data_IF_141030954473
#
_entry.id   IF_141030954473
#
_cell.length_a   1.000
_cell.length_b   1.000
_cell.length_c   1.000
_cell.angle_alpha   90.00
_cell.angle_beta   90.00
_cell.angle_gamma   90.00
#
_symmetry.space_group_name_H-M   'P 1'
#
loop_
_entity.id
_entity.type
_entity.pdbx_description
1 polymer ?
#
# COMPACT_ATOMS: atom_id res chain seq x y z
N UNK A 1 -21.68 -21.69 -0.28
CA UNK A 1 -21.78 -21.78 1.25
C UNK A 1 -19.98 -21.28 1.94
N UNK A 2 -19.45 -22.02 1.29
CA UNK A 2 -17.68 -22.05 1.67
C UNK A 2 -17.41 -20.80 1.47
N UNK A 3 -17.73 -19.41 0.14
CA UNK A 3 -17.13 -18.47 -0.10
C UNK A 3 -18.07 -17.84 0.67
N UNK A 4 -19.33 -17.60 1.44
CA UNK A 4 -19.78 -16.55 2.02
C UNK A 4 -18.70 -16.53 3.67
N UNK A 5 -18.98 -17.72 4.26
CA UNK A 5 -18.05 -18.11 5.68
C UNK A 5 -16.50 -17.21 5.50
N UNK A 6 -16.45 -17.81 4.62
CA UNK A 6 -14.71 -17.09 4.10
C UNK A 6 -14.62 -15.40 4.17
N UNK A 7 -15.66 -14.65 3.61
CA UNK A 7 -15.85 -13.39 3.21
C UNK A 7 -16.17 -12.92 4.87
N UNK A 8 -17.17 -13.43 5.75
CA UNK A 8 -17.13 -12.90 7.03
C UNK A 8 -15.92 -13.07 7.91
N UNK A 9 -15.07 -13.97 7.38
CA UNK A 9 -14.16 -13.89 8.38
C UNK A 9 -12.80 -13.31 7.88
N UNK A 10 -13.00 -12.77 7.07
CA UNK A 10 -12.38 -11.84 6.74
C UNK A 10 -12.61 -10.34 7.09
N UNK A 11 -13.97 -10.03 6.61
CA UNK A 11 -14.41 -8.88 7.20
C UNK A 11 -13.98 -8.44 8.92
N UNK A 12 -13.75 -9.99 9.82
CA UNK A 12 -13.57 -9.75 10.87
C UNK A 12 -12.20 -9.50 10.73
N UNK A 13 -10.95 -9.55 9.96
CA UNK A 13 -9.55 -9.07 9.95
C UNK A 13 -9.50 -7.90 9.72
N UNK A 14 -10.36 -7.46 8.31
CA UNK A 14 -10.31 -6.07 7.94
C UNK A 14 -11.13 -5.17 8.01
N UNK A 15 -11.31 -4.91 9.58
CA UNK A 15 -12.23 -3.94 9.62
C UNK A 15 -12.45 -2.49 8.76
N UNK A 16 -11.37 -1.70 9.01
CA UNK A 16 -11.21 -0.38 8.38
C UNK A 16 -11.03 -0.49 6.26
N UNK A 17 -10.39 -1.76 6.20
CA UNK A 17 -10.59 -1.95 4.26
C UNK A 17 -11.98 -1.64 4.00
N UNK A 18 -12.61 -2.88 4.87
CA UNK A 18 -14.33 -2.67 4.87
C UNK A 18 -15.15 -1.51 4.95
N UNK A 19 -14.96 -1.10 6.00
CA UNK A 19 -15.58 0.57 6.01
C UNK A 19 -15.12 1.97 5.02
N UNK A 20 -13.37 1.16 4.42
CA UNK A 20 -13.61 1.89 3.15
C UNK A 20 -14.28 1.50 1.81
N UNK A 21 -15.02 0.57 2.05
CA UNK A 21 -15.59 -0.47 0.68
C UNK A 21 -15.09 -1.07 0.05
N UNK A 22 -13.68 -1.67 0.82
CA UNK A 22 -13.18 -2.51 -0.28
C UNK A 22 -13.79 -3.80 0.37
N UNK A 23 -14.35 -4.44 -0.49
CA UNK A 23 -15.49 -5.88 -0.64
C UNK A 23 -14.46 -7.07 -0.85
N UNK A 24 -13.31 -7.51 -1.20
CA UNK A 24 -12.62 -8.54 -1.37
C UNK A 24 -11.29 -8.37 -1.09
N UNK A 25 -11.22 -8.14 0.31
CA UNK A 25 -9.80 -8.20 1.13
C UNK A 25 -8.58 -9.14 0.21
N UNK A 26 -9.69 -10.43 -0.12
CA UNK A 26 -8.87 -11.69 -0.56
C UNK A 26 -8.30 -11.52 -2.16
N UNK A 27 -8.81 -10.80 -2.96
CA UNK A 27 -8.43 -10.88 -4.17
C UNK A 27 -7.39 -9.26 -3.92
N UNK A 28 -6.52 -8.59 -3.21
CA UNK A 28 -5.77 -7.61 -3.02
C UNK A 28 -4.33 -8.60 -3.17
N UNK A 29 -3.61 -8.23 -4.29
CA UNK A 29 -2.33 -8.39 -4.56
C UNK A 29 -0.73 -7.66 -4.34
N UNK A 30 -1.66 -6.54 -3.82
CA UNK A 30 -0.32 -5.54 -3.35
C UNK A 30 -1.10 -4.15 -3.38
N UNK A 31 -0.70 -2.87 -2.99
CA UNK A 31 -0.90 -2.00 -2.77
C UNK A 31 0.22 -0.46 -2.81
N UNK A 32 -0.16 0.75 -2.92
CA UNK A 32 0.87 1.40 -3.02
C UNK A 32 0.53 2.93 -2.52
N UNK A 33 1.24 3.73 -1.41
CA UNK A 33 0.88 4.97 -1.61
C UNK A 33 1.71 5.66 -2.44
N UNK A 34 0.76 7.06 -2.56
CA UNK A 34 1.26 8.27 -2.99
C UNK A 34 0.60 9.57 -2.64
N UNK A 35 2.09 10.27 -2.25
CA UNK A 35 1.88 11.91 -1.81
C UNK A 35 1.40 12.48 -2.83
N UNK A 36 0.35 13.27 -3.53
CA UNK A 36 0.24 14.03 -4.05
C UNK A 36 0.24 15.23 -4.10
N UNK A 37 -0.56 16.01 -2.93
CA UNK A 37 0.14 16.87 -2.69
C UNK A 37 0.30 17.02 -0.93
N UNK A 38 0.21 18.65 -0.22
CA UNK A 38 0.99 18.95 1.08
C UNK A 38 -0.68 18.38 2.06
N UNK A 39 -1.78 18.27 1.90
CA UNK A 39 -2.61 17.85 2.62
C UNK A 39 -3.72 16.44 1.96
N UNK A 40 -2.81 15.93 1.09
CA UNK A 40 -3.37 14.77 0.79
C UNK A 40 -2.87 13.55 -0.03
N UNK A 41 -3.01 12.53 0.64
CA UNK A 41 -1.93 11.54 0.56
C UNK A 41 -3.61 10.57 -0.53
N UNK A 42 -2.72 9.29 -1.12
CA UNK A 42 -3.65 8.44 -2.46
C UNK A 42 -2.76 7.03 -2.30
N UNK A 43 -4.25 5.92 -1.78
CA UNK A 43 -3.96 4.69 -1.38
C UNK A 43 -4.69 4.11 -2.67
N UNK A 44 -3.55 3.53 -3.56
CA UNK A 44 -4.08 2.49 -4.69
C UNK A 44 -3.94 1.00 -4.60
N UNK A 45 -4.82 0.34 -4.34
CA UNK A 45 -5.03 -1.34 -4.21
C UNK A 45 -5.26 -1.90 -5.33
N UNK A 46 -4.40 -2.89 -5.68
CA UNK A 46 -4.16 -3.60 -7.01
C UNK A 46 -5.21 -5.26 -6.48
N UNK A 47 -6.02 -5.65 -7.39
CA UNK A 47 -6.45 -7.03 -7.37
C UNK A 47 -5.85 -7.52 -8.22
N UNK A 48 -5.93 -9.24 -8.12
CA UNK A 48 -5.99 -10.40 -8.78
C UNK A 48 -7.39 -10.27 -9.56
N UNK A 49 -7.04 -10.40 -10.95
CA UNK A 49 -8.27 -10.16 -11.98
C UNK A 49 -8.82 -11.79 -12.64
N UNK A 50 -9.82 -11.91 -11.83
CA UNK A 50 -10.33 -13.41 -12.75
C UNK A 50 -10.38 -13.22 -14.14
N UNK A 51 -10.19 -13.96 -15.09
CA UNK A 51 -10.06 -13.96 -16.15
C UNK A 51 -11.27 -13.61 -17.44
N UNK A 52 -12.83 -13.39 -16.94
CA UNK A 52 -13.67 -12.93 -16.66
C UNK A 52 -14.61 -11.56 -15.63
N UNK A 53 -13.64 -11.20 -15.01
CA UNK A 53 -14.15 -9.92 -14.60
C UNK A 53 -14.31 -8.63 -15.13
N UNK A 54 -15.55 -7.86 -14.54
CA UNK A 54 -15.93 -6.50 -15.30
C UNK A 54 -14.89 -5.49 -14.13
N UNK A 55 -14.64 -6.12 -12.60
CA UNK A 55 -13.98 -4.96 -11.75
C UNK A 55 -12.71 -4.55 -12.20
N UNK A 56 -12.44 -3.28 -11.67
CA UNK A 56 -11.02 -2.42 -12.46
C UNK A 56 -9.54 -3.10 -11.61
N UNK A 57 -9.02 -3.23 -12.14
CA UNK A 57 -8.07 -4.16 -11.48
C UNK A 57 -7.14 -2.90 -10.40
N UNK A 58 -7.29 -1.98 -10.25
CA UNK A 58 -6.82 -0.75 -9.46
C UNK A 58 -7.89 -0.39 -8.92
N UNK A 59 -8.26 -0.17 -7.40
CA UNK A 59 -9.18 1.01 -6.93
C UNK A 59 -8.26 2.16 -6.12
N UNK A 60 -8.36 3.34 -6.18
CA UNK A 60 -8.20 4.67 -6.10
C UNK A 60 -8.70 5.11 -4.62
N UNK A 61 -8.29 5.67 -3.00
CA UNK A 61 -8.58 5.81 -2.30
C UNK A 61 -7.73 7.07 -2.04
N UNK A 62 -8.86 8.45 -1.61
CA UNK A 62 -7.74 9.54 -1.08
C UNK A 62 -8.47 10.27 0.29
N UNK A 63 -7.07 10.66 0.70
CA UNK A 63 -7.10 10.43 2.32
C UNK A 63 -6.62 11.92 2.25
N UNK A 64 -7.51 13.08 3.10
CA UNK A 64 -7.20 13.83 3.68
C UNK A 64 -6.34 13.93 4.66
N UNK A 65 -4.81 14.69 4.52
CA UNK A 65 -4.47 14.76 6.16
C UNK A 65 -4.91 15.78 6.80
N UNK A 66 -4.56 15.26 8.24
CA UNK A 66 -5.26 16.38 9.20
C UNK A 66 -3.71 17.40 9.62
N UNK A 67 -4.49 19.05 9.03
CA UNK A 67 -3.74 19.77 9.69
C UNK A 67 -3.60 20.18 11.11
N UNK A 68 -2.19 20.33 11.54
CA UNK A 68 -2.15 20.69 13.11
C UNK A 68 -1.52 22.05 12.92
N UNK A 69 -1.81 23.44 14.27
CA UNK A 69 -1.02 23.97 14.15
C UNK A 69 0.50 23.95 15.12
N UNK A 70 1.59 24.38 14.09
CA UNK A 70 2.45 24.20 14.81
C UNK A 70 3.12 24.89 16.16
N UNK A 71 3.12 23.91 17.15
CA UNK A 71 3.46 24.55 18.41
C UNK A 71 4.40 25.33 18.14
N UNK A 72 4.76 26.61 18.37
CA UNK A 72 5.67 27.47 18.37
C UNK A 72 4.59 29.11 18.00
N UNK A 73 4.46 30.49 18.69
CA UNK A 73 3.65 31.10 17.96
C UNK A 73 4.05 32.20 17.40
N UNK A 74 4.93 32.37 16.80
CA UNK A 74 5.34 33.37 15.95
C UNK A 74 5.45 32.88 14.15
N UNK A 75 4.89 31.70 13.96
CA UNK A 75 5.09 30.87 12.65
C UNK A 75 3.81 32.05 11.75
N UNK A 76 3.88 33.46 11.28
CA UNK A 76 2.37 33.46 10.59
C UNK A 76 3.14 33.13 8.56
N UNK A 77 2.56 32.11 8.59
CA UNK A 77 2.60 31.94 7.10
C UNK A 77 2.16 30.17 6.66
N UNK A 78 2.27 29.80 5.58
CA UNK A 78 2.59 28.65 5.14
C UNK A 78 3.18 27.68 6.21
N UNK A 79 4.52 28.08 7.09
CA UNK A 79 5.05 26.90 7.64
C UNK A 79 4.32 26.51 9.29
N UNK A 80 2.51 27.56 9.28
CA UNK A 80 2.77 27.45 10.43
C UNK A 80 1.45 25.88 11.06
N UNK A 81 1.38 25.23 9.28
CA UNK A 81 0.27 23.91 9.52
C UNK A 81 1.25 22.49 9.66
N UNK A 82 1.45 21.52 10.21
CA UNK A 82 1.77 20.70 9.88
C UNK A 82 1.11 19.28 9.28
N UNK A 83 0.80 18.85 8.13
CA UNK A 83 0.09 17.78 7.92
C UNK A 83 -0.02 16.38 8.44
N UNK A 84 -0.22 15.76 9.16
CA UNK A 84 -0.19 14.51 9.55
C UNK A 84 -0.85 13.46 8.90
N UNK A 85 -0.50 12.17 8.67
CA UNK A 85 -0.90 11.31 7.75
C UNK A 85 -2.35 10.94 8.37
N UNK A 86 -3.34 10.77 7.90
CA UNK A 86 -4.80 10.65 8.41
C UNK A 86 -4.73 8.83 9.14
N UNK A 87 -5.48 8.75 10.26
CA UNK A 87 -5.54 7.67 10.85
C UNK A 87 -6.00 6.59 10.30
N UNK A 88 -7.03 6.94 9.47
CA UNK A 88 -7.92 5.71 8.66
C UNK A 88 -7.33 5.22 7.90
N UNK A 89 -6.23 6.12 6.95
CA UNK A 89 -4.79 5.57 5.87
C UNK A 89 -3.78 4.88 6.64
N UNK A 90 -3.61 5.00 7.71
CA UNK A 90 -2.61 4.88 8.72
C UNK A 90 -2.94 2.66 9.18
N UNK A 91 -4.15 2.56 9.90
CA UNK A 91 -4.78 1.75 9.78
C UNK A 91 -5.10 0.94 8.93
N UNK A 92 -5.50 1.13 7.58
CA UNK A 92 -5.68 0.30 6.25
C UNK A 92 -4.35 -0.14 5.71
N UNK A 93 -3.29 1.01 6.13
CA UNK A 93 -1.98 -0.06 5.57
C UNK A 93 -1.31 -0.99 6.67
N UNK A 94 -1.49 -0.95 7.46
CA UNK A 94 -1.04 -2.15 8.96
C UNK A 94 -2.35 -3.08 8.50
N UNK A 95 -3.50 -3.05 7.77
CA UNK A 95 -4.12 -4.19 7.27
C UNK A 95 -3.59 -5.00 6.25
N UNK A 96 -3.27 -3.87 5.26
CA UNK A 96 -2.86 -4.39 3.82
C UNK A 96 -1.93 -5.38 4.41
N UNK A 97 -1.27 -4.90 4.91
CA UNK A 97 0.66 -5.55 5.29
C UNK A 97 0.23 -6.83 6.12
N UNK A 98 -0.68 -7.26 6.69
CA UNK A 98 -1.04 -8.21 7.61
C UNK A 98 -1.57 -9.02 6.77
N UNK A 99 -2.56 -8.78 6.03
CA UNK A 99 -2.87 -9.38 5.35
C UNK A 99 -2.49 -10.13 3.71
N UNK A 100 -1.41 -9.32 3.45
CA UNK A 100 -0.19 -9.36 2.48
C UNK A 100 0.81 -10.07 3.01
N UNK A 101 1.41 -10.03 4.28
CA UNK A 101 2.52 -11.00 5.13
C UNK A 101 1.57 -12.43 5.11
N UNK A 102 0.47 -12.25 5.63
CA UNK A 102 -0.40 -13.66 5.73
C UNK A 102 -0.60 -14.88 4.34
N UNK A 103 -1.23 -13.81 3.43
CA UNK A 103 -1.40 -14.72 2.30
C UNK A 103 0.46 -14.79 1.68
N UNK A 104 1.61 -13.94 1.81
CA UNK A 104 2.77 -14.39 1.54
C UNK A 104 3.15 -16.28 2.11
N UNK A 105 2.62 -16.07 3.70
CA UNK A 105 3.31 -17.04 4.40
C UNK A 105 2.32 -18.17 4.10
N UNK A 106 1.04 -17.87 3.25
CA UNK A 106 0.05 -19.38 3.30
C UNK A 106 0.44 -19.69 2.26
N UNK A 107 0.64 -18.99 0.43
CA UNK A 107 1.01 -19.08 -0.93
C UNK A 107 2.59 -19.37 -1.14
N UNK A 108 3.24 -19.49 -0.05
CA UNK A 108 4.81 -19.65 -0.21
C UNK A 108 4.78 -21.07 -0.39
N UNK A 109 5.42 -21.46 -2.16
CA UNK A 109 6.01 -22.47 -2.28
C UNK A 109 7.33 -22.28 -2.56
N UNK A 110 8.17 -23.89 -2.91
CA UNK A 110 9.50 -23.54 -3.12
C UNK A 110 9.71 -22.71 -4.27
N UNK A 111 8.98 -22.66 -5.60
CA UNK A 111 9.14 -22.11 -6.84
C UNK A 111 8.28 -20.83 -6.58
N UNK A 112 7.66 -20.42 -5.51
CA UNK A 112 7.46 -18.69 -5.48
C UNK A 112 8.63 -18.15 -4.91
N UNK A 113 9.04 -19.22 -3.66
CA UNK A 113 10.22 -18.47 -3.08
C UNK A 113 11.48 -18.08 -4.29
N UNK A 114 11.65 -19.20 -5.31
CA UNK A 114 13.06 -18.99 -5.61
C UNK A 114 12.66 -18.22 -6.77
N UNK A 115 11.26 -17.71 -7.52
CA UNK A 115 10.70 -16.63 -8.40
C UNK A 115 10.74 -15.22 -7.67
N UNK A 116 10.18 -15.06 -6.24
CA UNK A 116 10.91 -13.54 -5.30
C UNK A 116 12.02 -13.60 -5.39
N UNK A 117 13.18 -14.53 -5.14
CA UNK A 117 14.19 -14.84 -5.03
C UNK A 117 15.25 -14.19 -6.14
N UNK A 118 15.25 -14.49 -7.36
CA UNK A 118 15.44 -14.17 -8.25
C UNK A 118 14.98 -12.37 -9.24
N UNK A 119 13.81 -11.95 -8.50
CA UNK A 119 13.33 -10.90 -8.92
C UNK A 119 13.62 -9.75 -8.19
N UNK A 120 13.94 -10.42 -6.85
CA UNK A 120 14.89 -9.04 -5.77
C UNK A 120 16.40 -9.18 -6.43
N UNK A 121 16.94 -9.98 -7.29
CA UNK A 121 18.84 -10.51 -7.57
C UNK A 121 18.46 -8.99 -8.95
N UNK A 122 17.47 -9.28 -9.59
CA UNK A 122 17.47 -8.20 -11.08
C UNK A 122 16.78 -6.97 -10.33
N UNK A 123 16.47 -6.53 -9.55
CA UNK A 123 16.10 -5.19 -9.02
C UNK A 123 17.31 -4.93 -8.21
N UNK A 124 17.85 -5.72 -8.07
CA UNK A 124 19.13 -5.10 -6.76
C UNK A 124 20.32 -4.84 -8.11
N UNK A 125 20.37 -5.49 -9.73
CA UNK A 125 21.35 -5.52 -10.24
C UNK A 125 20.95 -4.03 -10.73
N UNK A 126 19.56 -3.86 -11.07
CA UNK A 126 19.22 -2.60 -11.72
C UNK A 126 20.01 -1.20 -10.97
N UNK A 127 19.52 -1.90 -9.41
CA UNK A 127 20.20 -0.38 -8.15
C UNK A 127 21.50 -0.58 -8.54
N UNK A 128 22.37 -1.74 -8.70
CA UNK A 128 23.90 -1.35 -8.82
C UNK A 128 24.16 -1.16 -9.89
N UNK A 129 23.61 -1.03 -10.88
CA UNK A 129 24.04 -0.65 -12.45
C UNK A 129 24.05 1.03 -12.19
N UNK A 130 22.51 1.72 -11.59
CA UNK A 130 22.56 2.46 -11.39
C UNK A 130 23.07 3.36 -10.68
N UNK A 131 23.69 2.90 -9.05
CA UNK A 131 24.51 3.57 -8.79
C UNK A 131 25.87 3.76 -9.55
N UNK A 132 26.72 3.05 -10.06
CA UNK A 132 27.60 2.38 -10.40
C UNK A 132 28.05 4.22 -11.84
N UNK A 133 26.75 3.77 -12.48
CA UNK A 133 26.91 5.37 -13.20
C UNK A 133 26.56 6.15 -12.58
N UNK A 134 25.96 6.46 -11.77
CA UNK A 134 26.10 7.65 -11.03
C UNK A 134 27.41 8.12 -10.53
N UNK A 135 28.07 6.79 -9.81
CA UNK A 135 29.65 7.31 -9.31
C UNK A 135 30.51 7.47 -10.82
N UNK A 136 30.41 7.34 -11.78
CA UNK A 136 31.03 7.30 -12.74
C UNK A 136 30.67 8.74 -13.40
N UNK A 137 29.74 9.29 -13.07
CA UNK A 137 29.14 10.60 -13.60
C UNK A 137 29.47 11.69 -12.57
N UNK A 138 30.26 11.41 -11.08
CA UNK A 138 30.57 12.32 -10.11
C UNK A 138 32.18 12.84 -10.56
N UNK A 139 33.12 11.75 -11.47
CA UNK A 139 34.64 11.95 -11.49
C UNK A 139 34.16 12.97 -12.98
#
# INVERSE_FOLDING_TARGET
YKTIIRNALMTTKTPNLTEMGVLNPDQIIGYRTVHVAEDMDVLKISYKRPKNSILPKRRRYEFKRIGKPMPGGELRGQGAIRYDISPILARAIAELDTLLADKKRTVATKESLLQELEEMRVEMSERMTHLAKSIEALD
#
